data_IF_209865326105
#
_entry.id   IF_209865326105
#
_cell.length_a   1.000
_cell.length_b   1.000
_cell.length_c   1.000
_cell.angle_alpha   90.00
_cell.angle_beta   90.00
_cell.angle_gamma   90.00
#
_symmetry.space_group_name_H-M   'P 1'
#
loop_
_entity.id
_entity.type
_entity.pdbx_description
1 polymer ?
#
# COMPACT_ATOMS: atom_id res chain seq x y z
N UNK A 1 53.20 -17.75 24.49
CA UNK A 1 53.19 -16.35 23.71
C UNK A 1 51.82 -17.32 22.92
N UNK A 2 50.27 -17.31 23.31
CA UNK A 2 49.32 -17.54 22.58
C UNK A 2 47.70 -17.05 23.28
N UNK A 3 48.11 -15.90 24.29
CA UNK A 3 46.55 -15.29 24.34
C UNK A 3 46.11 -13.85 23.70
N UNK A 4 47.23 -13.40 23.14
CA UNK A 4 46.52 -12.13 22.52
C UNK A 4 45.55 -12.37 20.61
N UNK A 5 45.47 -13.25 20.18
CA UNK A 5 44.87 -13.14 19.07
C UNK A 5 43.56 -13.83 19.07
N UNK A 6 43.19 -14.31 20.06
CA UNK A 6 41.94 -14.86 19.96
C UNK A 6 41.22 -13.37 20.53
N UNK A 7 41.72 -12.69 21.25
CA UNK A 7 40.83 -11.41 21.85
C UNK A 7 40.53 -9.99 20.85
N UNK A 8 41.08 -10.31 19.77
CA UNK A 8 41.03 -9.44 18.82
C UNK A 8 39.64 -9.78 17.52
N UNK A 9 39.01 -11.37 17.46
CA UNK A 9 37.94 -11.33 17.04
C UNK A 9 36.86 -11.42 17.73
N UNK A 10 36.83 -11.34 18.91
CA UNK A 10 35.74 -11.48 19.88
C UNK A 10 35.19 -9.52 19.75
N UNK A 11 35.98 -9.25 20.03
CA UNK A 11 35.80 -7.57 20.00
C UNK A 11 35.31 -7.22 18.77
N UNK A 12 35.51 -7.50 17.71
CA UNK A 12 35.57 -7.00 16.29
C UNK A 12 33.74 -7.84 15.69
N UNK A 13 33.69 -8.80 16.33
CA UNK A 13 32.29 -9.19 16.54
C UNK A 13 31.27 -8.57 16.94
N UNK A 14 31.68 -8.81 18.42
CA UNK A 14 30.20 -7.41 19.66
C UNK A 14 30.24 -6.29 18.79
N UNK A 15 31.62 -5.37 18.15
CA UNK A 15 31.49 -4.18 17.70
C UNK A 15 30.43 -3.86 16.17
N UNK A 16 30.89 -5.58 15.28
CA UNK A 16 30.04 -5.28 14.08
C UNK A 16 28.67 -5.50 14.51
N UNK A 17 27.96 -6.54 15.67
CA UNK A 17 26.82 -6.31 16.57
C UNK A 17 26.35 -5.30 16.94
N UNK A 18 27.03 -4.25 17.33
CA UNK A 18 26.90 -3.41 17.93
C UNK A 18 26.51 -2.16 16.95
N UNK A 19 26.90 -1.92 16.12
CA UNK A 19 26.64 -1.02 15.31
C UNK A 19 25.40 -1.58 14.45
N UNK A 20 24.76 -2.56 14.43
CA UNK A 20 23.48 -3.31 14.38
C UNK A 20 22.68 -2.42 15.48
N UNK A 21 23.18 -2.31 17.09
CA UNK A 21 22.51 -2.41 17.82
C UNK A 21 21.98 -0.60 18.27
N UNK A 22 22.10 0.11 17.41
CA UNK A 22 21.83 1.48 17.44
C UNK A 22 19.92 1.45 17.21
N UNK A 23 19.68 1.29 18.52
CA UNK A 23 18.07 1.53 18.54
C UNK A 23 17.11 0.11 18.71
N UNK A 24 17.44 -0.82 19.06
CA UNK A 24 16.01 -1.75 19.76
C UNK A 24 16.18 -3.17 18.42
N UNK A 25 14.83 -3.71 18.35
CA UNK A 25 14.50 -5.18 17.80
C UNK A 25 15.45 -4.59 16.08
N UNK A 26 15.97 -5.03 15.07
CA UNK A 26 16.09 -5.14 14.21
C UNK A 26 14.95 -4.96 13.12
N UNK A 27 14.12 -3.94 13.41
CA UNK A 27 12.77 -3.76 12.28
C UNK A 27 13.35 -3.67 11.22
N UNK A 28 13.52 -4.59 9.83
CA UNK A 28 14.16 -4.31 8.74
C UNK A 28 13.12 -3.16 8.32
N UNK A 29 14.17 -2.03 8.12
CA UNK A 29 13.33 -0.69 6.89
C UNK A 29 13.07 -1.39 5.73
N UNK A 30 11.90 -1.54 5.22
CA UNK A 30 12.15 -2.46 3.63
C UNK A 30 11.99 -1.04 2.74
N UNK A 31 12.70 -0.51 1.90
CA UNK A 31 12.72 0.26 0.80
C UNK A 31 11.09 -0.22 -0.29
N UNK A 32 10.89 1.11 -0.23
CA UNK A 32 9.20 0.74 -1.54
C UNK A 32 10.31 0.44 -2.98
N UNK A 33 9.88 -1.06 -3.12
CA UNK A 33 10.25 -2.01 -4.46
C UNK A 33 9.47 -1.30 -5.75
N UNK A 34 10.09 -1.75 -6.72
CA UNK A 34 8.56 -1.27 -8.16
C UNK A 34 7.55 -2.19 -7.92
N UNK A 35 8.22 -3.32 -7.75
CA UNK A 35 6.73 -4.08 -7.17
C UNK A 35 5.57 -3.94 -6.31
N UNK A 36 6.44 -3.29 -5.12
CA UNK A 36 5.64 -2.43 -4.56
C UNK A 36 4.92 -1.33 -4.47
N UNK A 37 5.72 -0.39 -5.10
CA UNK A 37 4.86 0.60 -6.21
C UNK A 37 3.83 0.15 -7.12
N UNK A 38 4.00 -0.41 -8.12
CA UNK A 38 2.93 -1.72 -8.61
C UNK A 38 1.35 -2.15 -7.96
N UNK A 39 1.77 -2.74 -6.46
CA UNK A 39 0.71 -2.86 -5.95
C UNK A 39 0.00 -2.04 -5.65
N UNK A 40 0.91 -0.66 -4.77
CA UNK A 40 0.17 0.75 -4.50
C UNK A 40 -0.89 1.00 -5.77
N UNK A 41 -0.02 1.15 -6.86
CA UNK A 41 -0.90 1.91 -8.11
C UNK A 41 -2.20 0.93 -8.30
N UNK A 42 -2.53 -0.09 -8.37
CA UNK A 42 -2.93 -1.31 -8.31
C UNK A 42 -4.60 -0.92 -7.35
N UNK A 43 -4.30 -0.75 -6.16
CA UNK A 43 -4.98 -0.22 -4.69
C UNK A 43 -5.71 0.95 -4.83
N UNK A 44 -4.60 1.84 -5.54
CA UNK A 44 -5.63 3.69 -5.99
C UNK A 44 -6.68 3.16 -7.01
N UNK A 45 -6.32 2.35 -7.89
CA UNK A 45 -7.28 2.23 -8.94
C UNK A 45 -8.29 1.66 -8.79
N UNK A 46 -8.54 0.41 -7.70
CA UNK A 46 -9.53 0.17 -7.48
C UNK A 46 -10.06 0.36 -6.38
N UNK A 47 -10.00 1.58 -5.53
CA UNK A 47 -10.77 2.66 -4.72
C UNK A 47 -11.23 3.59 -5.51
N UNK A 48 -10.41 4.03 -6.80
CA UNK A 48 -11.36 5.28 -7.67
C UNK A 48 -12.53 4.81 -8.75
N UNK A 49 -11.92 3.14 -8.73
CA UNK A 49 -13.31 2.44 -9.74
C UNK A 49 -14.60 2.50 -8.17
N UNK A 50 -14.39 1.86 -7.00
CA UNK A 50 -15.00 1.80 -6.12
C UNK A 50 -15.70 2.72 -5.81
N UNK A 51 -15.24 4.33 -5.65
CA UNK A 51 -15.92 5.41 -5.61
C UNK A 51 -16.79 5.89 -6.93
N UNK A 52 -16.04 5.65 -8.20
CA UNK A 52 -16.82 6.14 -8.91
C UNK A 52 -18.36 5.23 -9.07
N UNK A 53 -18.79 3.74 -9.10
CA UNK A 53 -19.32 3.64 -9.16
C UNK A 53 -20.49 3.77 -7.74
N UNK A 54 -19.74 3.77 -7.10
CA UNK A 54 -20.83 4.00 -5.60
C UNK A 54 -21.28 5.70 -5.74
N UNK A 55 -20.65 6.65 -6.44
CA UNK A 55 -21.01 7.83 -6.69
C UNK A 55 -22.31 8.19 -7.39
N UNK A 56 -21.80 6.71 -8.77
CA UNK A 56 -22.92 6.69 -10.23
C UNK A 56 -24.53 6.38 -9.37
N UNK A 57 -24.04 4.98 -8.19
CA UNK A 57 -25.50 4.88 -7.41
C UNK A 57 -26.20 5.45 -6.33
N UNK A 58 -25.33 6.81 -6.34
CA UNK A 58 -25.71 8.01 -5.31
C UNK A 58 -26.76 8.92 -6.13
N UNK A 59 -26.64 8.65 -7.27
CA UNK A 59 -27.06 9.88 -8.40
C UNK A 59 -28.55 9.07 -8.57
N UNK A 60 -29.97 9.49 -8.36
CA UNK A 60 -31.28 8.65 -8.56
C UNK A 60 -31.36 8.39 -9.82
N UNK A 61 -31.80 7.47 -10.80
CA UNK A 61 -32.08 7.02 -11.99
C UNK A 61 -33.19 8.13 -12.11
N UNK A 62 -32.00 9.11 -13.67
CA UNK A 62 -32.68 9.67 -14.26
C UNK A 62 -33.71 8.96 -15.76
N UNK A 63 -34.73 8.03 -14.92
CA UNK A 63 -35.43 7.65 -16.39
C UNK A 63 -36.61 6.96 -15.52
N UNK A 64 -37.85 7.90 -15.04
CA UNK A 64 -38.67 8.05 -14.52
C UNK A 64 -39.56 8.70 -15.31
N UNK A 65 -39.56 9.57 -16.36
CA UNK A 65 -39.64 11.03 -16.85
C UNK A 65 -39.88 10.67 -18.59
N UNK A 66 -39.31 9.86 -19.36
CA UNK A 66 -39.50 9.32 -20.49
C UNK A 66 -41.22 8.47 -20.88
N UNK A 67 -41.49 7.76 -20.00
CA UNK A 67 -42.81 6.97 -19.90
C UNK A 67 -43.94 7.68 -19.84
N UNK A 68 -43.67 9.29 -19.64
CA UNK A 68 -45.14 9.85 -19.74
C UNK A 68 -45.10 11.11 -20.72
N UNK A 69 -44.27 10.84 -21.68
CA UNK A 69 -44.51 11.99 -22.79
C UNK A 69 -45.27 11.03 -24.00
N UNK A 70 -44.57 9.87 -24.03
CA UNK A 70 -45.03 8.59 -25.34
C UNK A 70 -46.64 8.12 -24.86
N UNK A 71 -47.44 8.54 -24.02
CA UNK A 71 -48.62 7.89 -23.57
C UNK A 71 -49.58 9.24 -24.08
N UNK A 72 -49.45 10.42 -24.54
CA UNK A 72 -49.81 11.35 -24.95
C UNK A 72 -50.34 11.77 -26.31
N UNK A 73 -49.41 11.08 -27.47
CA UNK A 73 -48.91 11.16 -28.18
C UNK A 73 -50.36 10.66 -29.22
N UNK A 74 -51.13 9.35 -28.68
CA UNK A 74 -51.97 8.69 -29.05
C UNK A 74 -53.26 8.07 -28.64
N UNK A 75 -53.75 9.73 -28.12
CA UNK A 75 -55.30 10.18 -27.94
C UNK A 75 -55.81 10.71 -28.75
#
# INVERSE_FOLDING_TARGET
MSGFMGAFWGTRALEIIQRFNSAGKPWKRIRITGTRRSNAKKRLRRIWQNESVLRACAEPPQEATASAASAVEHQ
#
